data_IF_400771852544
#
_entry.id   IF_400771852544
#
_cell.length_a   1.000
_cell.length_b   1.000
_cell.length_c   1.000
_cell.angle_alpha   90.00
_cell.angle_beta   90.00
_cell.angle_gamma   90.00
#
_symmetry.space_group_name_H-M   'P 1'
#
loop_
_entity.id
_entity.type
_entity.pdbx_description
1 polymer ?
#
# COMPACT_ATOMS: atom_id res chain seq x y z
N UNK A 1 -19.56 -7.70 -28.78
CA UNK A 1 -18.64 -6.51 -28.58
C UNK A 1 -18.23 -5.53 -27.47
N UNK A 2 -17.65 -5.68 -26.44
CA UNK A 2 -17.56 -5.35 -25.05
C UNK A 2 -16.12 -4.18 -25.04
N UNK A 3 -17.33 -3.04 -24.61
CA UNK A 3 -16.92 -1.73 -24.92
C UNK A 3 -16.00 -1.69 -23.79
N UNK A 4 -14.59 -1.94 -23.32
CA UNK A 4 -13.39 -1.59 -22.84
C UNK A 4 -13.44 -0.12 -22.27
N UNK A 5 -14.01 0.52 -21.33
CA UNK A 5 -14.11 1.65 -20.67
C UNK A 5 -12.69 2.37 -20.59
N UNK A 6 -12.22 3.47 -21.35
CA UNK A 6 -10.90 3.65 -20.78
C UNK A 6 -11.13 4.04 -19.69
N UNK A 7 -9.55 3.55 -19.16
CA UNK A 7 -9.26 3.55 -17.92
C UNK A 7 -8.71 5.09 -17.35
N UNK A 8 -9.89 5.65 -16.72
CA UNK A 8 -9.75 6.69 -15.88
C UNK A 8 -8.66 7.06 -14.81
N UNK A 9 -7.41 8.07 -15.08
CA UNK A 9 -6.18 8.07 -14.80
C UNK A 9 -6.26 7.26 -13.03
N UNK A 10 -5.88 6.49 -12.98
CA UNK A 10 -5.37 5.73 -11.45
C UNK A 10 -5.26 6.94 -10.94
N UNK A 11 -5.45 6.86 -9.69
CA UNK A 11 -5.08 7.37 -8.35
C UNK A 11 -4.28 6.52 -7.40
N UNK A 12 -3.11 6.99 -6.63
CA UNK A 12 -2.14 6.05 -6.15
C UNK A 12 -3.32 5.18 -4.54
N UNK A 13 -4.10 5.80 -4.30
CA UNK A 13 -4.88 5.66 -3.29
C UNK A 13 -6.22 4.61 -3.87
N UNK A 14 -6.16 4.32 -5.32
CA UNK A 14 -6.84 3.10 -5.76
C UNK A 14 -6.12 1.55 -5.04
N UNK A 15 -4.70 2.09 -5.07
CA UNK A 15 -3.81 0.42 -4.71
C UNK A 15 -3.84 0.40 -3.26
N UNK A 16 -4.76 0.69 -2.22
CA UNK A 16 -4.58 0.96 -0.95
C UNK A 16 -5.45 -0.11 -0.43
N UNK A 17 -6.74 -0.66 -0.67
CA UNK A 17 -7.58 -1.79 -0.35
C UNK A 17 -6.88 -2.88 -1.03
N UNK A 18 -6.08 -3.01 -1.74
CA UNK A 18 -5.55 -4.45 -2.13
C UNK A 18 -4.36 -4.70 -1.25
N UNK A 19 -3.83 -3.75 -1.19
CA UNK A 19 -2.19 -3.89 -0.39
C UNK A 19 -2.32 -3.71 1.09
N UNK A 20 -3.16 -3.38 1.28
CA UNK A 20 -3.81 -3.38 2.57
C UNK A 20 -4.35 -4.73 3.20
N UNK A 21 -5.18 -5.15 2.16
CA UNK A 21 -5.76 -6.66 2.37
C UNK A 21 -4.29 -7.85 2.41
N UNK A 22 -3.85 -7.45 1.54
CA UNK A 22 -2.69 -8.45 1.11
C UNK A 22 -1.70 -8.66 3.11
N UNK A 23 -1.68 -7.32 3.80
CA UNK A 23 -0.71 -7.41 4.61
C UNK A 23 -1.50 -7.89 5.91
N UNK A 24 -2.59 -7.82 5.13
CA UNK A 24 -3.50 -8.64 6.59
C UNK A 24 -3.87 -10.08 6.42
N UNK A 25 -3.71 -10.47 5.07
CA UNK A 25 -3.66 -11.84 5.03
C UNK A 25 -2.30 -12.17 5.70
N UNK A 26 -1.31 -11.48 5.50
CA UNK A 26 -0.12 -12.35 6.18
C UNK A 26 -0.21 -12.00 7.49
N UNK A 27 -0.67 -11.83 8.77
CA UNK A 27 -0.88 -11.83 9.81
C UNK A 27 -0.71 -10.27 10.49
N UNK A 28 -0.07 -9.08 9.93
CA UNK A 28 -0.12 -7.74 10.08
C UNK A 28 -1.29 -7.04 10.51
N UNK A 29 -1.32 -6.50 11.40
CA UNK A 29 -2.39 -5.30 11.65
C UNK A 29 -1.89 -4.17 11.17
N UNK A 30 -2.91 -3.86 9.54
CA UNK A 30 -2.50 -2.88 8.98
C UNK A 30 -2.86 -1.46 8.80
N UNK A 31 -2.89 -0.54 9.04
CA UNK A 31 -3.24 0.89 9.24
C UNK A 31 -2.38 1.84 8.04
N UNK A 32 -3.62 2.83 7.71
CA UNK A 32 -3.09 4.19 6.64
C UNK A 32 -2.45 4.94 7.20
N UNK A 33 -1.99 6.10 6.46
CA UNK A 33 -1.71 6.92 7.00
C UNK A 33 -1.43 7.21 8.05
N UNK A 34 -0.06 6.90 8.42
CA UNK A 34 0.38 7.04 9.45
C UNK A 34 1.77 7.69 9.80
N UNK A 35 2.04 8.82 10.38
CA UNK A 35 3.18 9.44 10.38
C UNK A 35 3.51 9.89 8.93
N UNK A 36 2.75 9.94 8.00
CA UNK A 36 2.78 10.17 6.68
C UNK A 36 3.26 9.28 6.04
N UNK A 37 3.46 8.07 6.27
CA UNK A 37 3.39 6.54 5.77
C UNK A 37 1.71 6.47 5.03
N UNK A 38 2.14 5.68 3.52
CA UNK A 38 0.67 5.64 3.48
C UNK A 38 -0.30 4.43 4.15
N UNK A 39 0.66 2.97 4.41
CA UNK A 39 0.40 1.97 5.20
C UNK A 39 1.46 2.00 6.05
N UNK A 40 1.34 1.14 7.53
CA UNK A 40 2.00 0.81 8.44
C UNK A 40 1.42 -0.73 8.77
N UNK A 41 2.33 -1.45 8.76
CA UNK A 41 2.27 -3.04 9.22
C UNK A 41 2.69 -3.15 10.65
N UNK A 42 2.30 -3.81 11.66
CA UNK A 42 2.90 -4.73 12.38
C UNK A 42 1.90 -6.29 12.61
N UNK A 43 2.82 -6.94 13.34
CA UNK A 43 2.85 -8.35 13.75
C UNK A 43 2.26 -8.13 15.16
N UNK A 44 1.70 -8.67 15.77
CA UNK A 44 1.41 -8.84 17.07
C UNK A 44 2.42 -9.91 17.94
N UNK A 45 3.10 -9.81 18.66
CA UNK A 45 3.67 -10.82 19.54
C UNK A 45 4.93 -11.51 19.39
N UNK A 46 5.38 -10.95 17.66
CA UNK A 46 6.88 -11.34 17.44
C UNK A 46 8.04 -9.63 18.02
N UNK A 47 9.12 -10.41 17.60
CA UNK A 47 9.85 -9.11 17.66
C UNK A 47 9.49 -7.65 17.07
N UNK A 48 10.04 -6.55 17.14
CA UNK A 48 9.26 -5.21 16.96
C UNK A 48 9.66 -4.90 15.23
N UNK A 49 8.85 -5.70 14.04
CA UNK A 49 9.20 -5.56 12.78
C UNK A 49 7.66 -4.85 12.41
N UNK A 50 7.69 -3.58 12.01
CA UNK A 50 7.47 -2.48 11.07
C UNK A 50 7.39 -2.47 9.87
N UNK A 51 6.52 -2.72 9.32
CA UNK A 51 6.36 -2.92 7.42
C UNK A 51 5.84 -1.23 7.36
N UNK A 52 6.82 -0.52 6.95
CA UNK A 52 6.16 0.64 6.04
C UNK A 52 6.08 0.28 4.59
N UNK A 53 4.74 0.85 4.19
CA UNK A 53 4.34 0.72 2.74
C UNK A 53 4.24 1.91 2.04
N UNK A 54 4.99 2.46 1.07
CA UNK A 54 4.54 3.38 -0.02
C UNK A 54 3.85 3.05 -1.36
N UNK A 55 2.91 3.64 -1.34
CA UNK A 55 2.22 3.38 -2.93
C UNK A 55 2.49 4.70 -3.99
N UNK A 56 3.08 3.55 -5.20
CA UNK A 56 3.22 4.50 -6.42
C UNK A 56 2.60 3.76 -7.28
N UNK A 57 1.87 4.24 -8.58
CA UNK A 57 1.79 4.04 -9.62
C UNK A 57 3.15 3.71 -10.60
N UNK A 58 4.10 4.10 -10.50
CA UNK A 58 5.76 4.04 -11.06
C UNK A 58 6.04 4.11 -10.64
N UNK A 59 7.37 3.41 -10.21
CA UNK A 59 8.63 3.38 -9.53
C UNK A 59 9.72 4.57 -10.14
N UNK A 60 10.08 5.25 -9.14
CA UNK A 60 10.71 6.43 -8.86
C UNK A 60 12.09 6.16 -8.39
N UNK A 61 12.92 7.22 -8.68
CA UNK A 61 14.16 7.66 -7.72
C UNK A 61 13.62 8.11 -6.35
N UNK A 62 12.51 9.11 -6.33
CA UNK A 62 12.48 10.09 -5.23
C UNK A 62 11.62 8.79 -4.01
N UNK A 63 10.92 7.26 -4.84
CA UNK A 63 10.29 6.65 -4.00
C UNK A 63 11.29 5.63 -3.39
N UNK A 64 12.57 5.57 -3.88
CA UNK A 64 13.72 4.86 -3.25
C UNK A 64 14.15 5.28 -2.16
N UNK A 65 14.54 6.79 -2.52
CA UNK A 65 15.69 7.29 -1.71
C UNK A 65 14.69 8.38 -0.78
N UNK A 66 13.66 8.07 -0.26
CA UNK A 66 12.63 8.17 1.29
C UNK A 66 13.86 8.09 2.29
#
# INVERSE_FOLDING_TARGET
MKVVKAAGRRRETSLYAAVKWYLETLGYEAKGEICGCDIVGIRPGEPPVVVITELKLTLSLELILQ
#
